data_IF_414850811873
#
_entry.id   IF_414850811873
#
_cell.length_a   1.000
_cell.length_b   1.000
_cell.length_c   1.000
_cell.angle_alpha   90.00
_cell.angle_beta   90.00
_cell.angle_gamma   90.00
#
_symmetry.space_group_name_H-M   'P 1'
#
loop_
_entity.id
_entity.type
_entity.pdbx_description
1 polymer ?
#
# COMPACT_ATOMS: atom_id res chain seq x y z
N UNK A 1 -12.62 -13.27 25.28
CA UNK A 1 -11.86 -13.55 24.33
C UNK A 1 -10.33 -12.77 24.04
N UNK A 2 -9.57 -13.32 23.92
CA UNK A 2 -8.20 -12.49 23.15
C UNK A 2 -8.66 -11.64 21.96
N UNK A 3 -8.70 -10.18 22.04
CA UNK A 3 -8.26 -9.65 20.62
C UNK A 3 -7.70 -9.75 19.94
N UNK A 4 -7.97 -10.36 18.18
CA UNK A 4 -6.87 -10.80 17.32
C UNK A 4 -6.36 -9.78 16.69
N UNK A 5 -6.32 -8.70 17.53
CA UNK A 5 -5.79 -7.23 16.91
C UNK A 5 -4.38 -7.26 17.27
N UNK A 6 -3.55 -8.14 18.50
CA UNK A 6 -2.53 -7.94 19.03
C UNK A 6 -1.67 -9.15 19.03
N UNK A 7 -2.07 -9.99 18.19
CA UNK A 7 -0.99 -11.22 17.67
C UNK A 7 -0.95 -11.40 16.73
N UNK A 8 0.92 -11.25 17.11
CA UNK A 8 1.76 -11.05 16.16
C UNK A 8 1.46 -11.83 14.84
N UNK A 9 2.15 -11.31 13.22
CA UNK A 9 1.91 -12.24 12.62
C UNK A 9 2.35 -13.65 12.33
N UNK A 10 3.70 -13.69 13.20
CA UNK A 10 4.15 -15.37 13.73
C UNK A 10 3.53 -16.08 14.84
N UNK A 11 2.53 -15.81 15.79
CA UNK A 11 1.09 -16.57 16.54
C UNK A 11 0.43 -16.56 15.41
N UNK A 12 -0.02 -15.82 14.66
CA UNK A 12 -1.52 -15.62 14.04
C UNK A 12 -0.69 -17.09 12.94
N UNK A 13 0.02 -17.38 12.33
CA UNK A 13 0.90 -18.49 11.60
C UNK A 13 0.71 -19.95 12.62
N UNK A 14 0.87 -19.65 13.94
CA UNK A 14 1.28 -20.95 14.74
C UNK A 14 -0.34 -21.40 15.74
N UNK A 15 -1.01 -20.60 16.04
CA UNK A 15 -2.55 -20.64 16.48
C UNK A 15 -3.50 -21.04 15.11
N UNK A 16 -3.65 -19.70 14.11
CA UNK A 16 -4.57 -19.72 13.08
C UNK A 16 -4.45 -21.35 12.28
N UNK A 17 -3.50 -21.33 11.60
CA UNK A 17 -2.93 -22.55 10.51
C UNK A 17 -3.79 -23.41 10.76
N UNK A 18 -3.40 -23.98 12.10
CA UNK A 18 -3.94 -25.53 12.28
C UNK A 18 -5.50 -25.71 12.16
N UNK A 19 -6.12 -24.43 12.49
CA UNK A 19 -7.71 -24.18 12.26
C UNK A 19 -8.49 -24.17 10.82
N UNK A 20 -7.49 -23.85 10.64
CA UNK A 20 -7.66 -23.55 8.49
C UNK A 20 -7.36 -24.99 7.64
N UNK A 21 -8.59 -25.83 8.06
CA UNK A 21 -8.25 -26.93 6.43
C UNK A 21 -8.10 -26.97 5.28
N UNK A 22 -7.60 -27.45 4.85
CA UNK A 22 -6.94 -27.61 3.33
C UNK A 22 -5.73 -27.77 3.21
N UNK A 23 -5.12 -28.12 1.68
CA UNK A 23 -4.25 -28.21 0.77
C UNK A 23 -3.13 -26.83 1.50
N UNK A 24 -2.33 -27.16 1.79
CA UNK A 24 -1.12 -26.40 2.34
C UNK A 24 -0.06 -25.88 1.39
N UNK A 25 0.67 -24.83 1.39
CA UNK A 25 1.68 -24.68 0.06
C UNK A 25 2.86 -23.59 1.06
N UNK A 26 3.84 -23.49 0.57
CA UNK A 26 5.28 -23.19 1.28
C UNK A 26 5.68 -22.00 1.05
N UNK A 27 5.54 -20.88 1.19
CA UNK A 27 5.86 -19.24 0.57
C UNK A 27 7.34 -19.47 1.15
N UNK A 28 8.60 -19.39 0.53
CA UNK A 28 9.90 -19.34 0.57
C UNK A 28 10.56 -18.08 0.08
N UNK A 29 11.07 -16.89 0.99
CA UNK A 29 11.99 -15.93 0.64
C UNK A 29 13.60 -16.24 0.02
N UNK A 30 13.46 -15.66 -0.81
CA UNK A 30 15.04 -16.75 -1.56
C UNK A 30 16.03 -16.00 -0.59
N UNK A 31 16.11 -14.60 0.05
CA UNK A 31 16.99 -13.98 0.79
C UNK A 31 17.13 -14.53 2.18
N UNK A 32 15.70 -14.93 3.16
CA UNK A 32 15.96 -14.79 3.88
C UNK A 32 15.72 -15.93 4.96
N UNK A 33 15.90 -17.48 4.07
CA UNK A 33 15.83 -19.06 4.25
C UNK A 33 14.83 -18.99 5.19
N UNK A 34 13.65 -18.23 5.13
CA UNK A 34 12.27 -18.25 5.76
C UNK A 34 11.17 -18.75 5.13
N UNK A 35 10.57 -19.61 5.35
CA UNK A 35 9.14 -20.54 5.01
C UNK A 35 8.12 -20.26 5.84
N UNK A 36 6.59 -19.71 4.38
CA UNK A 36 5.75 -20.01 5.64
C UNK A 36 4.65 -20.38 5.05
N UNK A 37 4.02 -21.35 5.85
CA UNK A 37 3.17 -22.51 5.55
C UNK A 37 1.50 -21.43 5.00
N UNK A 38 0.78 -21.58 3.97
CA UNK A 38 -0.09 -20.83 3.90
C UNK A 38 -1.50 -21.53 3.37
N UNK A 39 -2.67 -21.61 3.65
CA UNK A 39 -3.80 -22.34 2.81
C UNK A 39 -3.52 -22.14 1.41
N UNK A 40 -3.78 -22.81 0.66
CA UNK A 40 -3.81 -23.20 -0.59
C UNK A 40 -5.01 -22.08 -1.69
N UNK A 41 -6.19 -22.55 -0.80
CA UNK A 41 -7.47 -22.00 -1.45
C UNK A 41 -7.83 -20.43 -0.97
N UNK A 42 -7.05 -19.88 0.13
CA UNK A 42 -7.09 -18.84 0.66
C UNK A 42 -6.22 -17.57 -0.31
N UNK A 43 -5.20 -18.30 -0.87
CA UNK A 43 -4.13 -17.77 -1.27
C UNK A 43 -4.24 -17.60 -2.67
N UNK A 44 -4.72 -18.65 -3.21
CA UNK A 44 -5.47 -18.63 -4.64
C UNK A 44 -6.64 -17.53 -5.12
N UNK A 45 -7.82 -17.75 -3.74
CA UNK A 45 -8.65 -16.69 -3.87
C UNK A 45 -8.56 -15.19 -4.05
N UNK A 46 -7.52 -14.80 -3.16
CA UNK A 46 -6.92 -13.69 -3.09
C UNK A 46 -5.90 -13.06 -4.36
N UNK A 47 -5.22 -14.10 -4.95
CA UNK A 47 -3.98 -13.48 -5.44
C UNK A 47 -4.13 -14.50 -7.36
N UNK A 48 -4.35 -13.92 -7.88
CA UNK A 48 -4.21 -14.85 -9.14
C UNK A 48 -2.84 -14.53 -9.65
N UNK A 49 -1.73 -14.22 -9.32
CA UNK A 49 -0.58 -14.71 -9.34
C UNK A 49 -0.35 -16.07 -9.07
N UNK A 50 -0.75 -16.26 -7.02
CA UNK A 50 -0.60 -17.90 -7.14
C UNK A 50 -1.44 -18.56 -7.47
N UNK A 51 -2.38 -17.97 -7.56
CA UNK A 51 -3.16 -19.51 -8.95
C UNK A 51 -2.88 -20.02 -9.87
N UNK A 52 -2.33 -19.25 -10.52
CA UNK A 52 -1.44 -19.36 -11.90
C UNK A 52 -0.44 -20.20 -11.90
N UNK A 53 0.63 -19.58 -10.69
CA UNK A 53 1.97 -20.47 -10.73
C UNK A 53 1.14 -21.82 -9.97
N UNK A 54 0.63 -22.12 -8.89
CA UNK A 54 0.00 -23.25 -7.94
C UNK A 54 -0.71 -24.35 -9.28
N UNK A 55 -1.49 -23.58 -9.91
CA UNK A 55 -2.10 -23.99 -11.05
C UNK A 55 -1.52 -25.27 -11.99
N UNK A 56 -0.30 -23.95 -12.58
CA UNK A 56 0.82 -24.23 -13.42
C UNK A 56 1.88 -25.51 -13.35
N UNK A 57 2.06 -25.73 -12.01
CA UNK A 57 3.02 -26.38 -11.81
C UNK A 57 2.10 -27.59 -11.03
N UNK A 58 1.23 -27.96 -11.72
CA UNK A 58 0.10 -29.34 -11.90
C UNK A 58 0.33 -29.93 -13.27
N UNK A 59 1.37 -29.24 -14.35
CA UNK A 59 1.24 -30.06 -15.51
C UNK A 59 2.70 -30.44 -16.14
N UNK A 60 3.74 -30.94 -15.68
CA UNK A 60 4.68 -31.78 -16.54
C UNK A 60 3.64 -32.86 -17.28
N UNK A 61 4.02 -32.38 -18.23
CA UNK A 61 2.93 -33.27 -19.57
C UNK A 61 4.22 -34.37 -19.99
N UNK A 62 3.81 -35.47 -19.39
CA UNK A 62 5.43 -36.39 -19.70
C UNK A 62 5.33 -36.76 -21.16
N UNK A 63 6.30 -36.01 -21.29
CA UNK A 63 7.06 -36.38 -23.12
C UNK A 63 6.68 -37.83 -23.15
N UNK A 64 5.77 -38.27 -23.35
CA UNK A 64 5.58 -39.85 -23.84
C UNK A 64 5.49 -40.03 -25.49
N UNK A 65 6.64 -40.95 -25.56
CA UNK A 65 7.12 -40.76 -26.98
C UNK A 65 6.32 -41.80 -27.58
N UNK A 66 6.11 -41.47 -29.21
CA UNK A 66 4.97 -41.77 -30.15
C UNK A 66 5.62 -43.37 -29.65
N UNK A 67 5.32 -44.53 -29.73
CA UNK A 67 5.05 -45.46 -30.13
C UNK A 67 3.99 -46.44 -29.71
N UNK A 68 2.98 -47.07 -30.27
CA UNK A 68 2.66 -49.02 -29.80
C UNK A 68 1.83 -48.95 -29.11
N UNK A 69 0.15 -49.15 -29.61
CA UNK A 69 -1.00 -50.05 -28.94
C UNK A 69 -0.65 -50.68 -27.82
N UNK A 70 -1.76 -50.61 -27.10
CA UNK A 70 -1.90 -51.29 -25.87
C UNK A 70 -3.46 -50.61 -24.87
N UNK A 71 -4.41 -51.45 -25.42
CA UNK A 71 -5.53 -51.32 -24.30
C UNK A 71 -5.23 -51.81 -22.92
N UNK A 72 -5.54 -51.12 -21.56
CA UNK A 72 -6.65 -51.04 -21.09
C UNK A 72 -7.39 -50.47 -20.00
N UNK A 73 -8.29 -50.92 -19.57
CA UNK A 73 -9.39 -50.54 -18.43
C UNK A 73 -9.13 -49.20 -17.81
N UNK A 74 -10.83 -48.97 -17.34
CA UNK A 74 -10.59 -47.32 -16.23
C UNK A 74 -9.85 -48.05 -14.75
N UNK A 75 -8.90 -47.28 -14.38
CA UNK A 75 -8.91 -47.46 -13.51
C UNK A 75 -9.17 -45.81 -12.64
N UNK A 76 -9.39 -45.71 -11.19
CA UNK A 76 -10.08 -44.99 -10.33
C UNK A 76 -8.88 -43.82 -9.99
N UNK A 77 -9.59 -42.78 -10.40
CA UNK A 77 -7.57 -41.19 -9.96
C UNK A 77 -8.30 -41.62 -8.71
N UNK A 78 -7.27 -42.01 -7.90
CA UNK A 78 -6.72 -41.97 -6.53
C UNK A 78 -6.11 -40.84 -6.50
N UNK A 79 -6.42 -39.57 -5.98
CA UNK A 79 -5.66 -38.34 -5.61
C UNK A 79 -4.25 -38.93 -4.85
N UNK A 80 -3.59 -38.57 -5.52
CA UNK A 80 -1.85 -38.16 -5.04
C UNK A 80 -1.80 -37.23 -4.07
N UNK A 81 -2.00 -38.19 -2.78
CA UNK A 81 -1.22 -37.56 -1.71
C UNK A 81 0.11 -37.26 -1.70
N UNK A 82 0.15 -35.69 -1.73
CA UNK A 82 1.15 -35.11 -0.51
C UNK A 82 2.67 -34.70 -0.89
N UNK A 83 2.93 -34.20 -2.32
CA UNK A 83 3.98 -32.92 -2.82
C UNK A 83 3.74 -31.89 -2.23
N UNK A 84 4.73 -31.05 -0.95
CA UNK A 84 4.70 -30.08 -0.61
C UNK A 84 5.14 -29.00 -1.75
N UNK A 85 3.96 -27.97 -2.31
CA UNK A 85 3.91 -27.06 -3.41
C UNK A 85 4.71 -25.63 -2.34
N UNK A 86 5.87 -25.43 -2.60
CA UNK A 86 6.66 -24.69 -2.43
C UNK A 86 6.70 -23.87 -3.97
N UNK A 87 6.39 -22.06 -2.92
CA UNK A 87 6.77 -21.29 -4.28
C UNK A 87 7.60 -20.24 -3.30
N UNK A 88 8.88 -19.97 -4.24
CA UNK A 88 10.40 -18.98 -4.08
C UNK A 88 9.52 -17.92 -4.43
N UNK A 89 9.55 -16.98 -3.72
CA UNK A 89 9.24 -15.39 -3.84
C UNK A 89 11.15 -14.93 -4.23
N UNK A 90 10.92 -14.33 -5.35
CA UNK A 90 12.52 -13.90 -5.91
C UNK A 90 13.09 -12.62 -4.62
N UNK A 91 14.02 -12.34 -3.57
CA UNK A 91 14.29 -10.68 -3.24
C UNK A 91 14.26 -9.85 -4.43
N UNK A 92 13.38 -9.17 -4.92
CA UNK A 92 13.09 -7.56 -5.15
C UNK A 92 13.59 -6.73 -4.35
N UNK A 93 14.36 -6.13 -3.95
CA UNK A 93 14.72 -5.05 -3.67
C UNK A 93 13.99 -3.88 -2.85
N UNK A 94 13.35 -4.00 -1.60
CA UNK A 94 12.24 -2.86 -1.27
C UNK A 94 10.35 -3.47 -1.61
N UNK A 95 10.75 -4.63 -2.27
CA UNK A 95 9.41 -5.45 -2.34
C UNK A 95 9.09 -6.40 -1.26
N UNK A 96 10.25 -7.39 -1.34
CA UNK A 96 9.94 -8.50 -0.66
C UNK A 96 10.70 -9.07 0.32
N UNK A 97 9.75 -8.58 1.54
CA UNK A 97 11.28 -8.74 2.64
C UNK A 97 10.09 -9.47 3.54
N UNK A 98 11.00 -10.28 4.89
CA UNK A 98 9.98 -10.54 6.21
C UNK A 98 8.92 -10.27 6.78
N UNK A 99 8.87 -8.55 6.86
CA UNK A 99 7.91 -7.53 7.35
C UNK A 99 6.68 -7.47 5.95
N UNK A 100 6.94 -7.09 5.16
CA UNK A 100 5.88 -7.40 3.75
C UNK A 100 5.02 -8.36 3.57
N UNK A 101 5.74 -9.87 4.02
CA UNK A 101 5.19 -10.76 3.81
C UNK A 101 4.25 -11.44 5.03
N UNK A 102 4.45 -11.26 6.25
CA UNK A 102 4.22 -10.78 7.74
C UNK A 102 2.61 -10.51 7.39
N UNK A 103 2.64 -8.85 6.62
CA UNK A 103 2.09 -7.85 7.10
C UNK A 103 0.45 -8.92 6.13
N UNK A 104 1.08 -9.61 4.52
CA UNK A 104 0.17 -9.93 3.49
C UNK A 104 -0.72 -11.28 4.35
N UNK A 105 0.22 -12.10 5.44
CA UNK A 105 -0.30 -12.87 5.90
C UNK A 105 -1.47 -12.99 6.46
N UNK A 106 -1.06 -11.36 7.78
CA UNK A 106 -2.19 -11.20 8.68
C UNK A 106 -3.40 -11.18 7.74
N UNK A 107 -3.52 -9.89 6.49
CA UNK A 107 -4.23 -9.61 6.13
C UNK A 107 -5.26 -10.62 5.29
N UNK A 108 -4.51 -11.83 4.61
CA UNK A 108 -5.26 -12.97 4.76
C UNK A 108 -6.13 -13.72 5.37
N UNK A 109 -5.72 -13.72 6.50
CA UNK A 109 -6.43 -14.36 7.53
C UNK A 109 -7.29 -13.57 8.31
N UNK A 110 -7.38 -12.47 8.26
CA UNK A 110 -8.20 -11.46 9.12
C UNK A 110 -8.37 -10.42 8.33
N UNK A 111 -8.03 -10.26 7.09
CA UNK A 111 -8.28 -8.70 6.77
C UNK A 111 -7.96 -7.43 7.63
N UNK A 112 -7.16 -7.53 8.25
CA UNK A 112 -6.61 -6.60 9.26
C UNK A 112 -4.65 -6.82 8.78
N UNK A 113 -3.93 -5.32 8.94
CA UNK A 113 -2.34 -4.93 8.82
C UNK A 113 -2.24 -4.89 10.06
N UNK A 114 -1.51 -5.53 11.14
CA UNK A 114 -0.98 -5.07 11.99
C UNK A 114 0.42 -4.63 11.43
N UNK A 115 0.49 -3.07 11.56
CA UNK A 115 1.74 -2.21 11.09
C UNK A 115 2.93 -1.89 12.50
N UNK A 116 3.80 -3.45 12.72
CA UNK A 116 4.53 -3.13 14.18
C UNK A 116 4.85 -1.65 14.61
N UNK A 117 4.94 -1.47 15.92
CA UNK A 117 4.99 0.01 16.29
C UNK A 117 7.17 0.63 15.59
N UNK A 118 6.66 1.55 15.52
CA UNK A 118 8.05 2.55 14.35
C UNK A 118 7.44 3.45 14.70
N UNK A 119 8.76 4.74 14.40
CA UNK A 119 8.58 6.30 13.66
C UNK A 119 7.45 6.08 12.41
N UNK A 120 6.79 7.42 12.31
CA UNK A 120 5.50 7.28 11.19
C UNK A 120 6.61 7.20 9.71
N UNK A 121 7.74 7.46 9.26
CA UNK A 121 8.58 7.24 8.34
C UNK A 121 8.42 5.87 7.96
N UNK A 122 9.22 4.84 8.91
CA UNK A 122 9.64 3.37 9.06
C UNK A 122 7.56 3.05 8.94
N UNK A 123 6.75 3.41 9.29
CA UNK A 123 5.37 2.82 9.32
C UNK A 123 5.32 3.42 7.52
N UNK A 124 5.20 4.43 6.88
CA UNK A 124 4.86 4.72 5.67
C UNK A 124 5.47 4.07 4.69
N UNK A 125 7.17 3.95 5.04
CA UNK A 125 7.79 2.62 4.01
C UNK A 125 7.23 1.21 4.03
N UNK A 126 6.77 0.96 5.36
CA UNK A 126 6.54 -0.57 5.42
C UNK A 126 5.11 -0.84 4.52
N UNK A 127 4.32 0.41 4.79
CA UNK A 127 2.92 0.48 4.05
C UNK A 127 3.66 0.26 2.54
N UNK A 128 4.13 1.20 1.72
CA UNK A 128 4.45 1.03 0.43
C UNK A 128 5.42 -0.24 0.06
N UNK A 129 5.98 -1.02 0.98
CA UNK A 129 6.35 -2.30 0.34
C UNK A 129 5.29 -3.23 0.25
N UNK A 130 4.48 -2.71 1.42
CA UNK A 130 3.01 -4.00 1.56
C UNK A 130 1.92 -3.66 -0.17
N UNK A 131 2.31 -2.27 -0.28
CA UNK A 131 1.57 -2.07 -1.64
C UNK A 131 2.44 -2.65 -3.15
N UNK A 132 3.18 -2.15 -3.18
CA UNK A 132 4.51 -2.85 -3.90
C UNK A 132 3.78 -4.58 -4.31
N UNK A 133 4.03 -5.53 -2.88
CA UNK A 133 3.90 -6.87 -3.04
C UNK A 133 2.87 -6.92 -3.58
N UNK A 134 1.43 -6.80 -3.11
CA UNK A 134 0.79 -7.10 -3.36
C UNK A 134 0.07 -6.39 -4.80
N UNK A 135 0.80 -5.61 -5.30
CA UNK A 135 0.46 -5.20 -6.74
C UNK A 135 1.26 -6.66 -7.64
N UNK A 136 2.25 -6.71 -7.03
CA UNK A 136 3.35 -7.71 -7.77
C UNK A 136 2.48 -9.14 -7.82
N UNK A 137 1.97 -9.39 -6.28
CA UNK A 137 1.16 -10.59 -6.29
C UNK A 137 0.09 -10.49 -6.73
N UNK A 138 -0.61 -9.55 -7.66
CA UNK A 138 -1.91 -9.16 -7.99
C UNK A 138 -2.85 -9.70 -7.27
N UNK A 139 -3.03 -8.72 -5.79
CA UNK A 139 -3.85 -8.85 -4.64
C UNK A 139 -4.71 -8.18 -4.99
N UNK A 140 -6.17 -7.62 -4.66
CA UNK A 140 -7.15 -6.76 -4.81
C UNK A 140 -7.47 -6.62 -3.53
N UNK A 141 -7.97 -5.11 -3.15
CA UNK A 141 -8.23 -4.82 -1.65
C UNK A 141 -7.38 -4.47 -0.39
N UNK A 142 -6.08 -4.83 -1.05
CA UNK A 142 -5.16 -4.30 0.42
C UNK A 142 -4.92 -2.82 0.26
N UNK A 143 -4.80 -2.49 -1.14
CA UNK A 143 -4.28 -1.08 -1.46
C UNK A 143 -5.65 -0.27 -0.66
N UNK A 144 -6.81 -0.48 -0.66
CA UNK A 144 -7.72 0.39 0.57
C UNK A 144 -6.92 0.84 2.27
N UNK A 145 -6.70 -0.86 2.43
CA UNK A 145 -6.52 -0.53 3.37
C UNK A 145 -4.64 -0.36 3.71
N UNK A 146 -4.17 -0.26 3.43
CA UNK A 146 -2.65 0.64 3.29
C UNK A 146 -2.90 1.95 2.69
N UNK A 147 -3.66 2.70 1.91
CA UNK A 147 -3.98 4.43 2.03
C UNK A 147 -4.68 4.57 3.11
N UNK A 148 -5.50 4.24 3.90
CA UNK A 148 -6.19 4.15 4.94
C UNK A 148 -5.08 4.71 6.09
N UNK A 149 -4.26 3.46 6.13
CA UNK A 149 -3.06 3.82 7.11
C UNK A 149 -2.42 4.56 6.82
N UNK A 150 -1.96 4.75 5.53
CA UNK A 150 -1.10 5.83 5.34
C UNK A 150 -1.54 7.45 5.60
N UNK A 151 -2.61 7.52 5.68
CA UNK A 151 -3.77 8.64 5.92
C UNK A 151 -3.55 8.61 7.76
N UNK A 152 -3.88 7.74 8.24
CA UNK A 152 -3.87 7.64 9.16
C UNK A 152 -2.61 8.34 10.47
N UNK A 153 -1.86 7.21 9.36
CA UNK A 153 -0.43 7.33 10.24
C UNK A 153 0.29 9.04 9.85
N UNK A 154 0.03 10.03 8.49
CA UNK A 154 0.56 11.18 8.30
C UNK A 154 -0.50 12.07 9.00
N UNK A 155 -1.46 11.41 9.14
CA UNK A 155 -2.23 12.75 10.07
C UNK A 155 -2.20 12.33 11.51
N UNK A 156 -1.97 11.51 12.38
CA UNK A 156 -1.24 11.46 13.52
C UNK A 156 -0.25 11.83 13.72
N UNK A 157 0.92 12.28 13.08
CA UNK A 157 2.31 12.69 12.66
C UNK A 157 2.38 14.72 13.04
N UNK A 158 0.77 14.71 13.19
CA UNK A 158 0.97 16.68 12.79
C UNK A 158 0.21 16.82 14.63
N UNK A 159 0.44 16.20 15.34
CA UNK A 159 0.49 16.27 16.55
C UNK A 159 -0.61 17.67 17.59
N UNK A 160 -1.61 17.85 17.92
CA UNK A 160 -2.25 18.33 18.73
C UNK A 160 -1.96 19.08 19.79
N UNK A 161 -0.37 20.54 19.50
CA UNK A 161 -0.38 21.19 19.80
C UNK A 161 -0.72 22.54 19.87
N UNK A 162 -1.70 23.28 20.40
CA UNK A 162 -2.09 24.90 20.09
C UNK A 162 -0.67 25.80 19.50
N UNK A 163 -0.36 25.92 18.33
CA UNK A 163 0.70 26.46 17.92
C UNK A 163 0.75 27.67 18.02
N UNK A 164 1.44 28.70 18.80
CA UNK A 164 1.49 30.27 18.98
C UNK A 164 1.75 30.76 17.75
N UNK A 165 1.91 30.24 16.89
CA UNK A 165 2.31 31.34 15.09
C UNK A 165 2.20 30.43 14.10
N UNK A 166 1.38 31.24 13.38
CA UNK A 166 0.70 30.32 12.12
C UNK A 166 2.17 29.75 11.22
N UNK A 167 3.30 30.01 11.25
CA UNK A 167 4.80 29.73 10.54
C UNK A 167 5.18 28.54 11.71
N UNK A 168 4.77 27.89 12.54
CA UNK A 168 5.23 26.34 13.05
C UNK A 168 4.00 25.44 12.24
N UNK A 169 3.37 25.12 11.26
CA UNK A 169 2.95 24.26 11.29
C UNK A 169 3.78 23.07 10.43
N UNK A 170 3.71 22.06 11.23
CA UNK A 170 4.24 20.85 11.08
C UNK A 170 3.57 20.67 9.71
N UNK A 171 4.13 21.02 8.57
CA UNK A 171 3.47 20.09 7.14
C UNK A 171 3.50 18.67 7.12
N UNK A 172 2.28 17.96 6.84
CA UNK A 172 2.38 16.45 6.85
C UNK A 172 3.18 15.84 5.89
N UNK A 173 4.13 16.63 4.79
CA UNK A 173 5.35 16.04 4.14
C UNK A 173 6.29 16.17 4.53
N UNK A 174 6.56 16.31 6.37
CA UNK A 174 7.47 16.11 7.09
C UNK A 174 8.11 14.68 7.62
N UNK A 175 6.55 13.81 7.01
CA UNK A 175 7.04 12.18 7.73
C UNK A 175 7.39 11.67 6.01
N UNK A 176 7.14 12.06 4.91
CA UNK A 176 7.38 11.50 3.40
C UNK A 176 9.22 11.94 3.09
N UNK A 177 9.77 11.06 2.72
CA UNK A 177 11.09 11.20 2.63
C UNK A 177 11.05 10.83 0.61
N UNK A 178 11.99 11.61 0.34
CA UNK A 178 12.26 11.31 -1.18
C UNK A 178 11.97 9.58 -1.77
N UNK A 179 12.74 8.60 -0.11
CA UNK A 179 12.53 7.25 -0.81
C UNK A 179 11.45 6.67 -0.76
N UNK A 180 10.14 7.42 0.13
CA UNK A 180 8.45 7.28 -0.31
C UNK A 180 8.25 7.29 -1.65
N UNK A 181 8.29 9.09 -1.92
CA UNK A 181 8.66 8.97 -3.27
C UNK A 181 8.44 8.13 -4.41
N UNK A 182 10.06 7.60 -4.37
CA UNK A 182 10.51 6.74 -5.33
C UNK A 182 9.73 5.32 -5.08
N UNK A 183 9.44 5.11 -3.95
CA UNK A 183 8.97 3.52 -4.01
C UNK A 183 7.53 3.60 -4.61
N UNK A 184 6.56 4.90 -4.00
CA UNK A 184 5.49 5.09 -4.73
C UNK A 184 5.40 4.93 -6.12
N UNK A 185 6.36 5.85 -7.01
CA UNK A 185 6.51 5.63 -8.13
C UNK A 185 6.64 4.44 -8.79
N UNK A 186 7.38 3.33 -8.23
CA UNK A 186 6.90 1.71 -9.14
C UNK A 186 5.82 1.28 -9.37
N UNK A 187 4.75 1.72 -8.24
CA UNK A 187 3.49 1.39 -8.68
C UNK A 187 2.99 1.70 -9.62
N UNK A 188 1.92 0.81 -10.64
CA UNK A 188 1.36 1.47 -11.66
C UNK A 188 0.66 3.15 -11.72
N UNK A 189 0.41 3.82 -12.92
CA UNK A 189 -0.31 4.76 -12.52
C UNK A 189 -1.82 4.18 -12.65
N UNK A 190 -1.89 5.34 -11.03
CA UNK A 190 -3.50 5.91 -10.53
C UNK A 190 -3.73 4.94 -9.53
N UNK A 191 -2.46 4.36 -9.07
CA UNK A 191 -2.29 3.51 -7.96
C UNK A 191 -2.54 4.04 -6.92
N UNK A 192 -3.59 3.28 -5.88
CA UNK A 192 -4.21 4.44 -4.58
C UNK A 192 -3.13 5.00 -3.84
N UNK A 193 -2.13 4.35 -3.41
CA UNK A 193 -0.73 4.63 -2.78
C UNK A 193 0.14 5.88 -3.15
N UNK A 194 -0.24 5.55 -5.06
CA UNK A 194 0.89 7.09 -5.25
C UNK A 194 -0.10 8.27 -5.45
N UNK A 195 -1.31 7.99 -5.15
CA UNK A 195 -2.19 9.21 -5.01
C UNK A 195 -2.12 9.69 -3.78
N UNK A 196 -2.11 8.51 -2.46
CA UNK A 196 -2.25 9.31 -1.48
C UNK A 196 -0.99 10.21 -1.05
N UNK A 197 0.40 9.31 -1.76
CA UNK A 197 1.76 10.51 -0.90
C UNK A 197 1.63 11.60 -2.01
N UNK A 198 1.15 11.59 -3.31
CA UNK A 198 0.72 12.83 -3.99
C UNK A 198 0.12 14.10 -3.46
N UNK A 199 -1.24 12.94 -2.59
CA UNK A 199 -2.23 14.24 -1.95
C UNK A 199 -1.29 14.74 -0.59
N UNK A 200 -0.58 13.63 0.09
CA UNK A 200 0.00 14.31 1.08
C UNK A 200 1.31 15.47 0.98
N UNK A 201 1.36 15.43 0.05
CA UNK A 201 2.41 17.13 -0.63
C UNK A 201 1.91 18.19 -1.05
N UNK A 202 0.00 18.28 -1.75
CA UNK A 202 -0.26 18.84 -2.09
C UNK A 202 -0.09 20.61 -0.72
N UNK A 203 -0.65 20.10 0.48
CA UNK A 203 -0.66 21.09 1.22
C UNK A 203 0.85 21.86 1.34
N UNK A 204 2.42 21.15 1.50
CA UNK A 204 3.55 21.83 1.58
C UNK A 204 3.86 22.11 0.12
N UNK A 205 3.12 22.16 -0.90
CA UNK A 205 2.76 22.55 -2.36
C UNK A 205 2.51 24.26 -2.27
N UNK A 206 1.35 24.13 -1.88
CA UNK A 206 1.14 25.24 -1.58
C UNK A 206 1.65 26.54 -0.50
N UNK A 207 1.59 26.16 0.65
CA UNK A 207 2.33 27.26 1.76
C UNK A 207 3.47 26.92 1.54
N UNK A 208 4.66 26.56 1.20
CA UNK A 208 6.22 26.07 1.46
C UNK A 208 6.88 26.68 0.16
N UNK A 209 7.22 28.12 -0.27
CA UNK A 209 7.67 28.50 -1.63
C UNK A 209 9.49 27.84 -1.65
N UNK A 210 9.86 27.27 -0.73
CA UNK A 210 11.03 25.97 -0.68
C UNK A 210 10.09 24.67 -0.82
N UNK A 211 9.12 24.32 -1.29
CA UNK A 211 8.66 23.18 -1.33
C UNK A 211 9.56 21.78 -0.80
N UNK A 212 9.61 20.86 -0.25
CA UNK A 212 10.18 19.97 0.52
C UNK A 212 11.07 18.80 -1.20
N UNK A 213 10.01 18.82 -1.70
CA UNK A 213 10.32 17.94 -2.79
C UNK A 213 10.54 18.51 -4.43
N UNK A 214 10.75 19.86 -4.44
CA UNK A 214 11.01 20.17 -5.98
C UNK A 214 11.64 19.57 -6.64
N UNK A 215 13.33 18.99 -6.16
CA UNK A 215 13.94 18.12 -6.56
C UNK A 215 13.13 16.72 -7.28
N UNK A 216 12.88 16.12 -6.42
CA UNK A 216 12.10 14.87 -6.84
C UNK A 216 10.88 14.77 -7.55
N UNK A 217 10.19 16.08 -7.88
CA UNK A 217 9.30 16.26 -8.95
C UNK A 217 9.96 16.41 -10.70
N UNK A 218 10.79 16.64 -10.36
CA UNK A 218 12.17 16.98 -11.80
C UNK A 218 12.77 15.38 -12.17
N UNK A 219 12.89 15.11 -11.31
CA UNK A 219 13.69 13.52 -11.42
C UNK A 219 12.63 12.26 -11.70
N UNK A 220 11.12 12.46 -11.15
CA UNK A 220 10.51 11.74 -10.70
C UNK A 220 9.06 11.93 -11.83
N UNK A 221 8.93 12.46 -13.09
CA UNK A 221 8.03 12.77 -13.45
C UNK A 221 6.55 12.56 -13.32
N UNK A 222 6.57 11.00 -13.24
CA UNK A 222 5.27 10.48 -12.46
C UNK A 222 4.23 10.36 -11.41
N UNK A 223 5.42 11.12 -10.45
CA UNK A 223 5.09 11.78 -9.10
C UNK A 223 4.39 13.51 -9.44
N UNK A 224 5.40 13.68 -10.43
CA UNK A 224 4.82 15.52 -10.84
C UNK A 224 3.41 15.15 -11.02
N UNK A 225 3.24 14.10 -12.18
CA UNK A 225 2.18 14.42 -12.64
C UNK A 225 0.97 13.63 -11.93
N UNK A 226 1.27 13.18 -10.65
CA UNK A 226 0.00 12.68 -9.83
C UNK A 226 0.08 13.85 -9.05
N UNK A 227 1.20 14.18 -8.53
CA UNK A 227 0.88 15.82 -7.31
C UNK A 227 0.26 17.10 -8.18
N UNK A 228 0.38 17.22 -9.36
CA UNK A 228 -0.33 18.28 -10.74
C UNK A 228 -1.67 17.62 -10.57
N UNK A 229 -2.28 16.24 -10.48
CA UNK A 229 -3.76 15.72 -10.67
C UNK A 229 -4.19 16.52 -9.24
N UNK A 230 -3.53 16.31 -7.98
CA UNK A 230 -3.95 16.22 -6.70
C UNK A 230 -4.23 17.70 -6.37
N UNK A 231 -3.52 18.22 -7.07
CA UNK A 231 -3.23 20.39 -7.05
C UNK A 231 -4.43 20.51 -7.69
N UNK A 232 -4.37 20.11 -8.86
CA UNK A 232 -6.07 20.20 -9.87
C UNK A 232 -7.13 19.82 -8.87
N UNK A 233 -6.90 18.88 -8.37
CA UNK A 233 -8.49 18.51 -7.63
C UNK A 233 -8.81 19.36 -6.59
N UNK A 234 -7.26 19.84 -5.82
CA UNK A 234 -7.58 20.95 -4.81
C UNK A 234 -8.38 22.02 -5.18
N UNK A 235 -7.61 22.85 -6.37
CA UNK A 235 -8.25 23.55 -7.01
C UNK A 235 -9.54 24.06 -7.29
N UNK A 236 -10.08 22.76 -7.22
CA UNK A 236 -11.44 22.94 -7.39
C UNK A 236 -12.31 23.33 -6.84
N UNK A 237 -12.12 23.14 -5.30
CA UNK A 237 -12.39 23.70 -4.16
C UNK A 237 -12.24 24.99 -4.13
N UNK A 238 -11.44 25.81 -4.34
CA UNK A 238 -10.60 26.75 -4.47
C UNK A 238 -12.02 27.79 -4.01
N UNK A 239 -12.16 28.79 -2.87
CA UNK A 239 -12.55 29.70 -2.36
C UNK A 239 -12.47 30.59 -1.87
N UNK A 240 -12.19 32.06 -2.47
CA UNK A 240 -11.97 33.63 -2.35
C UNK A 240 -13.35 34.04 -1.11
N UNK A 241 -13.16 33.81 0.03
CA UNK A 241 -14.61 34.46 1.27
C UNK A 241 -13.49 35.42 2.30
N UNK A 242 -14.04 36.54 2.18
CA UNK A 242 -13.62 37.60 3.22
C UNK A 242 -12.06 37.59 3.07
N UNK A 243 -11.61 37.83 2.49
CA UNK A 243 -10.07 38.00 1.63
C UNK A 243 -8.93 37.10 1.69
N UNK A 244 -9.46 35.73 2.06
CA UNK A 244 -8.74 34.37 2.54
C UNK A 244 -8.97 33.71 1.06
N UNK A 245 -7.98 33.31 0.62
CA UNK A 245 -7.84 32.25 -0.09
C UNK A 245 -8.14 30.72 0.21
N UNK A 246 -8.55 29.71 -0.20
CA UNK A 246 -8.88 28.51 0.67
C UNK A 246 -9.12 27.52 -0.31
N UNK A 247 -8.10 25.96 -0.24
CA UNK A 247 -8.41 25.13 -0.88
C UNK A 247 -8.79 23.78 -0.17
N UNK A 248 -9.47 22.60 -0.16
CA UNK A 248 -9.79 21.35 0.31
C UNK A 248 -8.18 20.48 0.12
N UNK A 249 -8.03 20.21 1.26
CA UNK A 249 -6.77 19.06 1.43
C UNK A 249 -7.37 17.71 0.55
N UNK A 250 -6.46 17.75 -0.60
CA UNK A 250 -6.83 16.02 -0.65
C UNK A 250 -6.68 14.71 -0.34
N UNK A 251 -5.64 14.36 0.96
CA UNK A 251 -5.62 14.07 1.67
C UNK A 251 -6.66 13.50 2.47
N UNK A 252 -6.97 14.88 3.50
CA UNK A 252 -8.10 14.51 4.88
C UNK A 252 -9.60 15.17 4.57
N UNK A 253 -9.72 16.48 3.26
CA UNK A 253 -10.79 17.23 3.32
C UNK A 253 -10.72 18.22 3.99
N UNK A 254 -9.58 18.40 4.98
CA UNK A 254 -9.56 19.83 6.13
C UNK A 254 -9.29 20.74 5.47
N UNK A 255 -9.67 22.17 5.19
CA UNK A 255 -9.29 23.42 4.53
C UNK A 255 -7.75 23.85 4.86
N UNK A 256 -7.01 23.91 3.37
CA UNK A 256 -6.35 24.79 3.41
C UNK A 256 -6.04 26.37 3.33
N UNK A 257 -5.70 27.16 4.09
CA UNK A 257 -5.16 28.14 3.49
C UNK A 257 -4.03 28.80 2.87
N UNK A 258 -4.36 29.07 1.75
CA UNK A 258 -3.31 29.91 1.03
C UNK A 258 -2.94 30.80 0.40
N UNK A 259 -3.20 31.71 1.11
CA UNK A 259 -3.00 33.14 1.26
C UNK A 259 -4.06 33.90 1.95
N UNK A 260 -3.60 35.19 1.69
CA UNK A 260 -4.61 36.57 1.47
C UNK A 260 -5.03 36.89 0.63
N UNK A 261 -6.22 37.30 0.19
CA UNK A 261 -6.13 38.06 -1.05
C UNK A 261 -6.72 39.72 -0.75
N UNK A 262 -5.29 40.55 -1.20
CA UNK A 262 -6.02 42.15 -0.87
C UNK A 262 -6.84 42.59 -1.84
N UNK A 263 -7.99 43.11 -0.72
CA UNK A 263 -9.10 43.47 -1.30
C UNK A 263 -8.70 44.49 -2.17
N UNK A 264 -9.55 44.74 -3.65
CA UNK A 264 -8.93 45.74 -4.72
C UNK A 264 -9.27 47.10 -3.60
N UNK A 265 -8.85 47.81 -3.94
CA UNK A 265 -9.16 49.43 -2.98
C UNK A 265 -10.32 50.22 -3.29
N UNK A 266 -10.99 49.79 -2.53
CA UNK A 266 -12.62 50.29 -3.11
C UNK A 266 -14.12 49.56 -2.73
N UNK A 267 -13.56 48.38 -1.67
CA UNK A 267 -14.73 47.58 -1.24
C UNK A 267 -15.02 48.03 0.54
N UNK A 268 -15.12 49.58 0.21
CA UNK A 268 -15.85 50.06 1.87
C UNK A 268 -17.14 49.46 1.67
N UNK A 269 -16.93 48.86 2.78
CA UNK A 269 -18.51 48.39 3.57
C UNK A 269 -19.87 49.20 3.49
N UNK A 270 -20.42 49.72 2.66
CA UNK A 270 -21.82 50.36 3.15
C UNK A 270 -22.22 50.20 4.24
N UNK A 271 -21.67 50.25 5.53
CA UNK A 271 -22.76 50.47 6.53
C UNK A 271 -24.00 51.07 6.49
N UNK A 272 -25.01 50.97 6.66
CA UNK A 272 -26.73 51.43 6.38
C UNK A 272 -26.42 51.93 8.39
#
# INVERSE_FOLDING_TARGET
MPDFLDITSREMVERILPLCHGPFVKIRIKSEDVEYTVSKPLLCKESSYFSTILDGKSTTVEDKPLNGKGRPTKEEEKPTTGEEQVVTLENIEGIVSRRSIECLLQWLYSRKIGFNPGNPEEKVSTAIKVARLAEMCSIVGLDTLVVQYIKSTLAASVGGQPRANATDRVLKTHVLTREHIFAAGYLRRGHPVRRVVAAASVEGFFLDANYKFVKEDREHPTFAADLLAEVRWALQSLSCKGGCATVTDPLDGEIIKIGYVEQPPGAAKKSL
#
